data_IF_626989044134
#
_entry.id   IF_626989044134
#
_cell.length_a   1.000
_cell.length_b   1.000
_cell.length_c   1.000
_cell.angle_alpha   90.00
_cell.angle_beta   90.00
_cell.angle_gamma   90.00
#
_symmetry.space_group_name_H-M   'P 1'
#
loop_
_entity.id
_entity.type
_entity.pdbx_description
1 polymer ?
#
# COMPACT_ATOMS: atom_id res chain seq x y z
N UNK A 1 2.71 10.12 11.00
CA UNK A 1 0.83 10.11 10.64
C UNK A 1 0.67 8.47 11.23
N UNK A 2 -0.74 8.73 11.31
CA UNK A 2 -1.11 7.32 12.05
C UNK A 2 -1.78 6.41 11.17
N UNK A 3 -1.99 5.12 11.36
CA UNK A 3 -2.23 4.51 10.80
C UNK A 3 -3.31 4.60 9.96
N UNK A 4 -4.70 5.16 10.82
CA UNK A 4 -5.95 5.43 10.35
C UNK A 4 -5.74 6.19 8.97
N UNK A 5 -4.69 7.38 9.65
CA UNK A 5 -5.06 8.77 8.15
C UNK A 5 -4.22 8.51 7.44
N UNK A 6 -3.61 7.37 6.94
CA UNK A 6 -2.58 6.74 6.09
C UNK A 6 -3.87 5.80 5.06
N UNK A 7 -4.23 5.54 5.90
CA UNK A 7 -5.77 4.59 5.44
C UNK A 7 -6.36 5.26 4.60
N UNK A 8 -7.04 6.11 5.18
CA UNK A 8 -7.51 7.60 5.12
C UNK A 8 -7.01 8.57 3.56
N UNK A 9 -6.03 8.62 3.54
CA UNK A 9 -5.04 9.28 2.74
C UNK A 9 -5.43 8.61 1.59
N UNK A 10 -4.84 7.11 1.33
CA UNK A 10 -4.76 6.19 0.43
C UNK A 10 -6.01 6.01 -0.22
N UNK A 11 -7.37 5.84 0.62
CA UNK A 11 -8.67 5.81 0.00
C UNK A 11 -8.89 6.80 -0.29
N UNK A 12 -8.83 8.10 -0.57
CA UNK A 12 -9.50 9.45 -1.12
C UNK A 12 -8.81 9.55 -2.58
N UNK A 13 -7.23 9.51 -2.43
CA UNK A 13 -6.34 9.08 -3.79
C UNK A 13 -7.38 7.97 -4.53
N UNK A 14 -7.78 7.39 -4.52
CA UNK A 14 -7.82 6.35 -4.98
C UNK A 14 -9.75 5.58 -4.89
N UNK A 15 -10.49 6.65 -4.79
CA UNK A 15 -11.59 6.69 -4.20
C UNK A 15 -12.75 5.95 -5.72
N UNK A 16 -13.29 5.47 -5.82
CA UNK A 16 -14.05 4.50 -7.07
C UNK A 16 -12.95 3.40 -7.86
N UNK A 17 -11.65 3.35 -7.34
CA UNK A 17 -10.64 2.33 -8.44
C UNK A 17 -10.64 1.08 -7.27
N UNK A 18 -11.26 1.16 -5.67
CA UNK A 18 -11.05 0.06 -4.50
C UNK A 18 -12.06 -1.27 -5.16
N UNK A 19 -11.14 -1.98 -5.46
CA UNK A 19 -12.03 -2.93 -5.16
C UNK A 19 -12.61 -3.88 -3.79
N UNK A 20 -12.84 -4.82 -3.79
CA UNK A 20 -13.65 -5.34 -2.75
C UNK A 20 -13.18 -6.86 -2.09
N UNK A 21 -12.98 -6.80 -1.07
CA UNK A 21 -12.59 -8.35 -0.53
C UNK A 21 -14.30 -9.08 -0.12
N UNK A 22 -14.64 -9.95 -0.60
CA UNK A 22 -15.48 -10.94 -0.56
C UNK A 22 -15.10 -11.76 0.47
N UNK A 23 -15.70 -11.87 1.27
CA UNK A 23 -15.40 -13.04 2.78
C UNK A 23 -16.08 -14.23 2.62
N UNK A 24 -15.94 -15.18 3.14
CA UNK A 24 -16.53 -16.67 2.81
C UNK A 24 -17.93 -16.54 3.53
N UNK A 25 -18.08 -15.93 4.21
CA UNK A 25 -19.71 -15.15 4.51
C UNK A 25 -20.41 -14.50 4.00
N UNK A 26 -19.94 -14.18 2.63
CA UNK A 26 -20.91 -13.24 1.88
C UNK A 26 -20.58 -11.76 2.40
N UNK A 27 -19.66 -11.16 3.33
CA UNK A 27 -19.42 -9.90 3.58
C UNK A 27 -18.81 -9.47 2.65
N UNK A 28 -18.89 -8.33 2.06
CA UNK A 28 -17.84 -7.35 1.12
C UNK A 28 -17.33 -6.33 1.63
N UNK A 29 -16.46 -5.55 1.54
CA UNK A 29 -15.69 -4.55 1.84
C UNK A 29 -14.98 -3.64 1.13
N UNK A 30 -14.50 -2.72 1.07
CA UNK A 30 -13.22 -1.86 0.34
C UNK A 30 -11.83 -3.03 0.50
N UNK A 31 -11.49 -3.09 -0.80
CA UNK A 31 -10.09 -3.98 -0.57
C UNK A 31 -9.08 -3.02 -0.50
N UNK A 32 -9.04 -2.76 1.04
CA UNK A 32 -8.06 -1.59 1.58
C UNK A 32 -7.88 -2.00 3.24
N UNK A 33 -6.66 -2.38 3.47
CA UNK A 33 -6.37 -2.94 4.52
C UNK A 33 -5.27 -2.48 5.09
N UNK A 34 -4.76 -2.22 6.22
CA UNK A 34 -3.29 -1.64 6.96
C UNK A 34 -3.12 -3.06 7.95
N UNK A 35 -2.01 -3.85 7.84
CA UNK A 35 -1.42 -5.02 8.06
C UNK A 35 -0.39 -4.40 9.25
N UNK A 36 -0.25 -5.08 10.32
CA UNK A 36 0.94 -5.24 10.99
C UNK A 36 1.91 -6.07 10.23
N UNK A 37 3.13 -6.20 10.54
CA UNK A 37 4.11 -6.80 10.13
C UNK A 37 3.96 -8.64 10.17
N UNK A 38 4.48 -8.97 9.15
CA UNK A 38 4.11 -10.34 9.31
C UNK A 38 2.62 -11.14 8.68
N UNK A 39 1.47 -10.22 9.25
CA UNK A 39 0.07 -10.79 9.22
C UNK A 39 -0.14 -10.92 7.81
N UNK A 40 -0.74 -12.29 7.83
CA UNK A 40 -1.48 -12.91 6.11
C UNK A 40 -2.74 -12.05 6.85
N UNK A 41 -3.10 -11.76 5.55
CA UNK A 41 -4.38 -10.51 4.93
C UNK A 41 -4.37 -10.59 3.30
N UNK A 42 -5.52 -10.74 2.70
CA UNK A 42 -6.58 -11.17 3.63
C UNK A 42 -6.93 -12.85 4.28
N UNK A 43 -8.05 -12.85 4.72
CA UNK A 43 -7.88 -14.46 5.44
C UNK A 43 -7.93 -15.19 4.14
N UNK A 44 -7.73 -16.36 4.56
CA UNK A 44 -8.00 -17.92 3.60
C UNK A 44 -9.42 -17.68 3.38
N UNK A 45 -9.82 -17.75 1.53
CA UNK A 45 -10.46 -17.96 1.11
C UNK A 45 -11.44 -16.66 0.85
N UNK A 46 -11.19 -15.69 1.29
CA UNK A 46 -11.42 -14.14 0.72
C UNK A 46 -11.19 -14.50 -1.18
N UNK A 47 -12.17 -13.64 -1.29
CA UNK A 47 -12.26 -13.12 -2.81
C UNK A 47 -11.85 -12.26 -2.81
N UNK A 48 -10.72 -11.66 -3.44
CA UNK A 48 -10.13 -10.29 -4.35
C UNK A 48 -10.86 -9.95 -5.60
N UNK A 49 -11.28 -8.94 -5.62
CA UNK A 49 -11.97 -8.49 -7.08
C UNK A 49 -11.30 -6.72 -7.21
N UNK A 50 -10.58 -6.52 -8.52
CA UNK A 50 -10.42 -5.53 -8.90
C UNK A 50 -9.35 -4.87 -8.14
N UNK A 51 -8.84 -3.38 -7.92
CA UNK A 51 -7.86 -2.80 -7.12
C UNK A 51 -7.87 -3.64 -5.27
N UNK A 52 -6.40 -4.01 -4.98
CA UNK A 52 -6.33 -4.33 -3.66
C UNK A 52 -5.49 -3.42 -3.18
N UNK A 53 -5.40 -2.66 -1.84
CA UNK A 53 -4.32 -1.63 -1.31
C UNK A 53 -4.67 -2.63 -0.07
N UNK A 54 -2.72 -2.68 0.21
CA UNK A 54 -1.78 -3.66 1.62
C UNK A 54 -1.40 -2.22 2.14
N UNK A 55 -1.23 -1.70 3.34
CA UNK A 55 -0.17 -0.89 4.02
C UNK A 55 -0.25 -1.78 5.17
N UNK A 56 1.45 -1.91 4.98
CA UNK A 56 1.72 -2.59 6.29
C UNK A 56 1.95 -1.15 7.01
N UNK A 57 2.36 -1.29 8.49
CA UNK A 57 2.34 -0.59 9.37
C UNK A 57 3.52 0.36 8.88
N UNK A 58 4.38 1.50 9.40
CA UNK A 58 5.32 2.20 9.07
C UNK A 58 6.66 1.36 9.68
N UNK A 59 7.49 1.38 8.81
CA UNK A 59 9.29 1.47 9.75
C UNK A 59 10.06 1.95 10.27
N UNK A 60 10.62 2.41 11.51
CA UNK A 60 11.81 3.05 11.19
C UNK A 60 12.53 3.26 10.53
N UNK A 61 13.13 4.08 10.17
CA UNK A 61 14.85 3.84 9.56
C UNK A 61 15.48 5.04 9.92
N UNK A 62 16.48 4.76 9.89
CA UNK A 62 17.63 5.43 10.60
C UNK A 62 18.23 5.96 9.65
N UNK A 63 18.77 6.99 9.61
CA UNK A 63 19.65 7.92 8.69
C UNK A 63 21.08 8.38 9.36
N UNK A 64 22.06 8.15 9.48
CA UNK A 64 23.62 8.72 9.87
C UNK A 64 23.37 10.01 9.29
N UNK A 65 24.03 11.05 10.75
CA UNK A 65 24.09 12.43 10.07
C UNK A 65 25.44 12.65 10.99
N UNK A 66 26.38 13.51 10.77
CA UNK A 66 27.11 14.86 10.69
C UNK A 66 27.04 14.86 12.71
N UNK A 67 27.38 13.87 13.65
CA UNK A 67 27.30 13.53 14.99
C UNK A 67 26.14 13.06 15.25
N UNK A 68 24.72 12.60 15.07
CA UNK A 68 23.79 12.38 15.31
C UNK A 68 23.28 11.15 13.90
N UNK A 69 21.97 10.97 14.57
CA UNK A 69 20.90 9.71 13.33
C UNK A 69 19.92 10.72 13.51
N UNK A 70 18.84 10.50 12.15
CA UNK A 70 17.45 10.85 12.24
C UNK A 70 17.11 9.68 11.95
N UNK A 71 15.66 9.75 12.68
CA UNK A 71 14.66 8.22 12.32
C UNK A 71 13.39 9.06 11.65
N UNK A 72 13.17 7.85 10.79
CA UNK A 72 12.01 8.70 9.60
C UNK A 72 11.03 7.30 9.83
N UNK A 73 9.58 7.59 9.34
CA UNK A 73 8.79 6.89 9.84
C UNK A 73 8.68 6.39 8.30
N UNK A 74 9.32 4.97 7.63
CA UNK A 74 8.78 5.16 6.24
C UNK A 74 7.35 3.98 5.87
N UNK A 75 6.39 4.35 5.30
CA UNK A 75 5.88 3.45 5.13
C UNK A 75 5.46 2.89 3.58
N UNK A 76 5.06 1.85 3.49
CA UNK A 76 5.12 1.07 1.94
C UNK A 76 3.44 0.74 2.06
N UNK A 77 3.54 0.85 0.89
CA UNK A 77 2.03 0.83 0.37
C UNK A 77 2.23 -0.51 -0.82
N UNK A 78 1.09 -1.63 -0.85
CA UNK A 78 1.34 -2.36 -1.92
C UNK A 78 -0.29 -2.29 -2.67
N UNK A 79 -0.14 -1.93 -4.06
CA UNK A 79 -1.48 -1.52 -5.01
C UNK A 79 -1.53 -3.09 -5.55
N UNK A 80 -2.49 -3.86 -5.58
CA UNK A 80 -2.42 -4.93 -6.27
C UNK A 80 -3.70 -5.20 -7.36
N UNK A 81 -3.35 -5.26 -8.77
CA UNK A 81 -4.58 -4.72 -9.77
C UNK A 81 -4.40 -6.57 -9.80
N UNK A 82 -6.06 -7.39 -9.46
CA UNK A 82 -6.39 -8.26 -9.75
C UNK A 82 -7.23 -8.90 -11.29
N UNK A 83 -8.05 -7.82 -11.36
CA UNK A 83 -8.68 -7.11 -13.21
C UNK A 83 -8.13 -7.15 -13.80
N UNK A 84 -7.21 -8.36 -14.68
CA UNK A 84 -6.64 -8.60 -15.97
C UNK A 84 -7.43 -7.54 -16.99
N UNK A 85 -8.95 -6.89 -16.97
CA UNK A 85 -9.41 -6.00 -18.24
C UNK A 85 -8.48 -4.58 -17.53
N UNK A 86 -7.85 -4.24 -16.19
CA UNK A 86 -7.38 -3.31 -15.92
C UNK A 86 -5.96 -2.79 -15.87
N UNK A 87 -5.23 -2.19 -16.13
CA UNK A 87 -3.66 -1.85 -15.76
C UNK A 87 -3.01 -0.87 -15.00
N UNK A 88 -2.43 -1.01 -14.26
CA UNK A 88 -1.96 -0.09 -12.64
C UNK A 88 -1.25 1.08 -13.32
N UNK A 89 -1.66 1.12 -14.85
CA UNK A 89 -1.14 2.42 -15.38
C UNK A 89 -2.47 3.89 -15.21
N UNK A 90 -3.83 3.63 -14.92
CA UNK A 90 -4.85 4.13 -14.56
C UNK A 90 -4.43 4.83 -12.65
N UNK A 91 -3.96 3.99 -11.91
CA UNK A 91 -4.03 4.18 -10.86
C UNK A 91 -2.81 4.89 -10.39
N UNK A 92 -1.36 5.21 -11.26
CA UNK A 92 0.04 5.51 -11.42
C UNK A 92 0.15 7.30 -10.45
N UNK A 93 -0.79 7.72 -12.26
CA UNK A 93 -0.97 9.07 -11.78
C UNK A 93 -1.97 9.49 -10.15
N UNK A 94 -2.54 9.14 -9.53
CA UNK A 94 -3.57 8.74 -8.88
C UNK A 94 -2.69 9.30 -7.65
N UNK A 95 -1.56 8.32 -7.43
CA UNK A 95 -0.94 7.71 -6.23
C UNK A 95 0.21 8.53 -6.53
N UNK A 96 0.88 9.44 -7.79
CA UNK A 96 1.73 9.55 -7.72
C UNK A 96 2.01 10.90 -7.30
N UNK A 97 0.50 11.65 -7.84
CA UNK A 97 0.44 13.03 -6.70
C UNK A 97 0.29 12.90 -4.81
N UNK A 98 0.37 11.94 -4.53
CA UNK A 98 0.60 12.02 -3.20
C UNK A 98 1.94 12.59 -2.40
N UNK A 99 2.29 13.49 -1.85
CA UNK A 99 3.31 13.89 -0.85
C UNK A 99 4.14 12.70 -0.02
N UNK A 100 5.21 13.57 -0.64
CA UNK A 100 6.44 12.08 0.34
C UNK A 100 7.11 10.90 -0.33
N UNK A 101 6.35 10.89 -1.40
CA UNK A 101 7.20 9.61 -2.52
C UNK A 101 8.57 9.50 -2.18
N UNK A 102 9.26 8.17 -1.95
CA UNK A 102 10.72 8.20 -2.28
C UNK A 102 10.60 7.16 -3.08
N UNK A 103 10.06 6.51 -3.22
CA UNK A 103 10.56 5.11 -4.58
C UNK A 103 8.95 4.33 -4.81
N UNK A 104 8.73 4.13 -6.15
CA UNK A 104 8.13 3.54 -6.64
C UNK A 104 8.87 2.07 -7.50
N UNK A 105 8.03 1.34 -7.36
CA UNK A 105 8.43 -0.28 -7.92
C UNK A 105 7.11 -0.91 -8.49
N UNK A 106 7.31 -0.62 -10.10
CA UNK A 106 5.91 -1.59 -10.36
C UNK A 106 6.43 -2.60 -10.97
N UNK A 107 5.67 -4.16 -10.90
CA UNK A 107 5.96 -5.53 -10.41
C UNK A 107 4.71 -5.82 -12.07
N UNK A 108 5.18 -6.38 -12.86
CA UNK A 108 4.28 -6.91 -14.02
C UNK A 108 3.52 -8.13 -13.47
N UNK A 109 2.63 -8.33 -13.97
CA UNK A 109 1.81 -10.01 -13.71
C UNK A 109 2.32 -11.06 -14.30
N UNK A 110 2.42 -11.96 -13.62
CA UNK A 110 3.15 -13.33 -13.53
C UNK A 110 1.86 -13.93 -13.73
N UNK A 111 1.32 -14.45 -14.94
CA UNK A 111 0.62 -15.69 -15.33
C UNK A 111 1.17 -16.75 -14.84
N UNK A 112 1.74 -17.57 -15.05
CA UNK A 112 2.42 -19.04 -14.43
C UNK A 112 2.25 -18.71 -12.94
N UNK A 113 2.42 -17.91 -12.09
CA UNK A 113 2.33 -17.97 -10.68
C UNK A 113 0.81 -17.25 -10.20
N UNK A 114 0.54 -16.70 -11.16
CA UNK A 114 -1.32 -16.55 -10.97
C UNK A 114 -0.96 -14.97 -10.15
N UNK A 115 -0.17 -14.48 -10.01
CA UNK A 115 0.38 -12.98 -9.56
C UNK A 115 -0.46 -12.04 -10.30
N UNK A 116 -0.78 -10.96 -9.41
CA UNK A 116 -1.82 -9.59 -10.23
C UNK A 116 -0.41 -8.42 -10.47
N UNK A 117 -0.60 -7.73 -11.54
CA UNK A 117 0.10 -6.51 -11.17
C UNK A 117 0.52 -5.55 -10.15
N UNK A 118 1.66 -5.46 -9.84
CA UNK A 118 1.42 -5.23 -8.34
C UNK A 118 2.65 -3.33 -8.81
N UNK A 119 1.82 -2.56 -7.53
CA UNK A 119 2.65 -1.25 -7.44
C UNK A 119 3.31 -1.04 -5.92
N UNK A 120 3.85 -0.92 -5.91
CA UNK A 120 4.53 -1.14 -4.56
C UNK A 120 5.51 0.52 -4.33
N UNK A 121 5.25 1.36 -3.24
CA UNK A 121 5.25 2.79 -3.00
C UNK A 121 5.77 2.72 -1.63
N UNK A 122 7.08 3.52 -1.91
CA UNK A 122 7.46 4.21 -0.46
C UNK A 122 7.17 5.43 -0.26
N UNK A 123 6.55 6.03 1.15
CA UNK A 123 6.05 7.10 1.46
C UNK A 123 7.47 7.44 2.50
N UNK A 124 7.79 8.21 2.88
CA UNK A 124 8.40 8.58 3.93
C UNK A 124 7.70 9.88 5.18
N UNK A 125 8.14 10.23 6.26
CA UNK A 125 7.48 11.09 7.00
C UNK A 125 9.03 11.48 7.89
N UNK A 126 8.85 12.79 7.93
CA UNK A 126 9.91 13.20 8.99
C UNK A 126 9.66 13.42 10.63
N UNK A 127 10.09 12.68 11.10
CA UNK A 127 9.99 12.39 13.02
C UNK A 127 11.04 12.96 13.36
N UNK A 128 11.38 14.26 13.19
CA UNK A 128 12.19 15.49 14.03
C UNK A 128 13.71 14.94 14.09
N UNK A 129 14.89 15.24 14.87
CA UNK A 129 15.93 14.95 15.26
C UNK A 129 15.88 14.50 16.80
N UNK A 130 16.78 12.74 16.77
CA UNK A 130 16.94 12.25 17.57
C UNK A 130 18.40 12.72 18.41
N UNK A 131 17.88 13.59 19.19
CA UNK A 131 19.14 13.96 20.51
C UNK A 131 19.83 12.82 20.84
#
# INVERSE_FOLDING_TARGET
MEAREMRSLVESALEGMLGWYVFPNGRKVKAIAVIKAFETFPPDGTQIQGLEIVIPYPRPITQALLDCYRVENEWTIHIKQWDRGKSMREVLPKILSLNGIKKTLLIPADDQMGTPEILTITLSEFEGLGS
#
